data_IF_715677503287
#
_entry.id   IF_715677503287
#
_cell.length_a   1.000
_cell.length_b   1.000
_cell.length_c   1.000
_cell.angle_alpha   90.00
_cell.angle_beta   90.00
_cell.angle_gamma   90.00
#
_symmetry.space_group_name_H-M   'P 1'
#
loop_
_entity.id
_entity.type
_entity.pdbx_description
1 polymer ?
#
# COMPACT_ATOMS: atom_id res chain seq x y z
N UNK A 1 -10.97 9.59 4.60
CA UNK A 1 -10.91 8.76 5.92
C UNK A 1 -9.74 7.59 6.22
N UNK A 2 -9.20 7.30 7.09
CA UNK A 2 -7.87 6.95 7.49
C UNK A 2 -8.55 5.80 8.52
N UNK A 3 -7.17 4.92 8.18
CA UNK A 3 -7.79 3.18 8.83
C UNK A 3 -6.11 3.11 9.53
N UNK A 4 -5.98 2.38 10.58
CA UNK A 4 -4.92 1.89 11.29
C UNK A 4 -4.96 0.54 11.10
N UNK A 5 -3.56 0.16 10.54
CA UNK A 5 -3.49 -1.31 10.65
C UNK A 5 -2.53 -1.75 10.68
N UNK A 6 -1.91 -3.01 11.37
CA UNK A 6 -0.61 -3.88 11.14
C UNK A 6 -0.21 -5.03 10.58
N UNK A 7 1.22 -4.53 10.16
CA UNK A 7 1.90 -4.66 9.38
C UNK A 7 2.67 -6.25 9.78
N UNK A 8 2.65 -7.55 9.33
CA UNK A 8 3.27 -8.79 10.49
C UNK A 8 4.20 -8.80 9.80
N UNK A 9 5.42 -8.92 9.88
CA UNK A 9 6.75 -9.18 9.60
C UNK A 9 7.38 -10.45 10.21
N UNK A 10 8.34 -11.16 9.80
CA UNK A 10 9.29 -12.14 10.53
C UNK A 10 9.43 -11.43 11.42
N UNK A 11 10.05 -10.39 11.77
CA UNK A 11 10.82 -9.97 13.01
C UNK A 11 10.01 -9.61 13.95
N UNK A 12 9.13 -8.78 13.29
CA UNK A 12 7.84 -7.86 14.12
C UNK A 12 6.66 -7.26 13.66
N UNK A 13 5.94 -6.58 14.14
CA UNK A 13 4.49 -6.67 13.76
C UNK A 13 4.58 -4.67 13.94
N UNK A 14 4.55 -4.08 12.84
CA UNK A 14 4.30 -2.97 12.92
C UNK A 14 2.87 -1.95 12.41
N UNK A 15 2.62 -0.79 13.25
CA UNK A 15 1.38 -0.26 13.10
C UNK A 15 1.83 0.91 11.69
N UNK A 16 1.03 0.74 11.36
CA UNK A 16 0.57 1.58 10.12
C UNK A 16 -0.57 2.49 9.90
N UNK A 17 -0.91 3.57 9.29
CA UNK A 17 -1.92 4.33 9.33
C UNK A 17 -2.05 4.32 7.31
N UNK A 18 -3.36 4.10 7.09
CA UNK A 18 -3.59 3.80 5.75
C UNK A 18 -4.61 5.06 5.38
N UNK A 19 -4.76 5.74 4.38
CA UNK A 19 -6.15 6.40 3.48
C UNK A 19 -6.74 5.53 2.37
N UNK A 20 -7.87 5.35 3.15
CA UNK A 20 -9.00 4.48 2.46
C UNK A 20 -9.74 5.39 1.32
N UNK A 21 -8.87 5.35 0.01
CA UNK A 21 -9.62 6.18 -1.20
C UNK A 21 -10.58 5.68 -1.90
N UNK A 22 -11.73 5.97 -2.10
CA UNK A 22 -13.05 5.12 -2.86
C UNK A 22 -12.79 5.17 -4.21
N UNK A 23 -11.70 6.53 -4.95
CA UNK A 23 -11.18 6.23 -6.60
C UNK A 23 -10.29 5.39 -6.35
N UNK A 24 -9.42 5.00 -5.62
CA UNK A 24 -8.68 3.76 -5.90
C UNK A 24 -8.86 2.08 -6.09
N UNK A 25 -8.74 1.46 -7.23
CA UNK A 25 -8.80 0.74 -7.20
C UNK A 25 -7.94 -0.89 -6.81
N UNK A 26 -6.64 -0.31 -6.16
CA UNK A 26 -5.61 -1.35 -5.89
C UNK A 26 -4.90 -0.75 -4.62
N UNK A 27 -4.06 -1.41 -4.06
CA UNK A 27 -3.96 -0.77 -2.88
C UNK A 27 -2.52 -0.20 -3.12
N UNK A 28 -1.88 0.51 -2.74
CA UNK A 28 -0.76 1.25 -2.56
C UNK A 28 0.07 1.30 -1.21
N UNK A 29 1.57 1.48 -1.26
CA UNK A 29 2.42 1.57 -0.19
C UNK A 29 3.34 2.34 -1.01
N UNK A 30 4.12 3.53 -0.08
CA UNK A 30 5.21 3.92 -0.02
C UNK A 30 6.53 2.94 -0.47
N UNK A 31 7.14 3.39 -1.51
CA UNK A 31 8.47 2.62 -1.63
C UNK A 31 9.38 2.41 -0.17
N UNK A 32 9.53 4.17 -0.15
CA UNK A 32 10.78 4.39 0.99
C UNK A 32 10.31 3.87 2.32
N UNK A 33 8.76 3.94 2.77
CA UNK A 33 8.28 3.35 4.16
C UNK A 33 8.71 1.65 3.96
N UNK A 34 8.34 0.66 2.77
CA UNK A 34 8.34 -0.39 2.51
C UNK A 34 9.59 -1.07 2.85
N UNK A 35 10.74 -0.17 2.22
CA UNK A 35 12.19 -0.14 2.38
C UNK A 35 12.28 -0.20 4.06
N UNK A 36 12.36 0.59 4.68
CA UNK A 36 12.43 1.12 5.75
C UNK A 36 11.98 0.25 6.93
N UNK A 37 10.91 -0.83 6.65
CA UNK A 37 10.33 -1.66 7.48
C UNK A 37 10.85 -2.81 6.93
N UNK A 38 11.61 -3.11 5.89
CA UNK A 38 12.58 -3.62 5.61
C UNK A 38 11.31 -5.47 5.18
N UNK A 39 10.60 -4.59 4.41
CA UNK A 39 9.54 -5.52 3.45
C UNK A 39 10.04 -6.35 2.08
N UNK A 40 10.06 -7.82 1.84
CA UNK A 40 10.24 -8.15 0.86
C UNK A 40 9.19 -7.35 -0.72
N UNK A 41 10.61 -6.67 -1.39
CA UNK A 41 9.98 -5.82 -2.76
C UNK A 41 10.49 -6.88 -3.99
N UNK A 42 9.42 -6.96 -4.56
CA UNK A 42 9.63 -8.23 -5.77
C UNK A 42 9.05 -6.87 -7.08
N UNK A 43 9.91 -7.47 -8.10
CA UNK A 43 9.82 -6.26 -9.58
C UNK A 43 8.63 -7.11 -10.05
N UNK A 44 7.68 -5.99 -11.15
CA UNK A 44 6.69 -6.58 -11.58
C UNK A 44 7.55 -6.59 -12.64
N UNK A 45 6.61 -8.36 -13.54
CA UNK A 45 7.39 -8.56 -14.82
C UNK A 45 7.30 -7.11 -16.04
N UNK A 46 6.19 -6.55 -15.90
CA UNK A 46 5.67 -5.60 -16.79
C UNK A 46 5.63 -4.22 -16.38
N UNK A 47 6.34 -3.04 -16.00
CA UNK A 47 6.24 -1.82 -15.15
C UNK A 47 4.70 -1.30 -16.14
N UNK A 48 4.15 -0.54 -14.73
CA UNK A 48 2.47 0.08 -15.35
C UNK A 48 3.16 1.57 -15.18
N UNK A 49 1.61 2.22 -16.28
CA UNK A 49 1.75 3.65 -15.69
C UNK A 49 0.69 3.99 -14.98
N UNK A 50 0.69 4.83 -14.04
CA UNK A 50 -0.43 5.15 -12.99
C UNK A 50 -0.64 6.39 -13.17
N UNK A 51 -1.76 6.98 -13.15
CA UNK A 51 -2.02 8.98 -12.91
C UNK A 51 -2.44 8.96 -11.06
N UNK A 52 -2.02 10.05 -10.84
CA UNK A 52 -2.90 10.86 -9.83
C UNK A 52 -2.83 10.14 -8.64
N UNK A 53 -1.76 9.19 -8.15
CA UNK A 53 -1.62 8.18 -7.38
C UNK A 53 -1.77 9.07 -5.87
N UNK A 54 -0.53 10.14 -5.85
CA UNK A 54 -0.71 11.09 -5.02
C UNK A 54 -1.29 12.27 -4.67
N UNK A 55 -2.08 12.27 -5.73
CA UNK A 55 -3.33 13.61 -6.05
C UNK A 55 -2.29 14.89 -5.83
N UNK A 56 -1.03 15.24 -5.43
CA UNK A 56 -0.27 16.72 -5.62
C UNK A 56 -0.11 16.78 -6.92
N UNK A 57 0.29 15.95 -8.14
CA UNK A 57 0.61 16.56 -9.12
C UNK A 57 0.03 15.95 -10.31
N UNK A 58 -0.34 16.24 -11.86
CA UNK A 58 -0.97 15.79 -12.31
C UNK A 58 0.29 14.88 -13.23
N UNK A 59 1.00 14.05 -12.79
CA UNK A 59 2.00 13.44 -13.42
C UNK A 59 1.70 11.74 -13.47
N UNK A 60 1.83 10.88 -14.46
CA UNK A 60 2.11 9.40 -14.65
C UNK A 60 3.19 9.59 -14.09
N UNK A 61 2.88 7.95 -12.99
CA UNK A 61 4.11 7.19 -12.33
C UNK A 61 3.91 5.99 -12.65
N UNK A 62 5.39 5.25 -12.97
CA UNK A 62 5.54 4.35 -13.36
C UNK A 62 5.89 3.15 -12.45
N UNK A 63 5.02 2.16 -12.18
CA UNK A 63 5.03 1.41 -11.14
C UNK A 63 5.68 -0.36 -11.54
N UNK A 64 6.95 -0.29 -10.78
CA UNK A 64 8.21 -1.32 -10.94
C UNK A 64 7.99 -2.23 -9.69
N UNK A 65 7.70 -2.07 -8.69
CA UNK A 65 7.53 -2.90 -7.54
C UNK A 65 6.45 -3.42 -6.82
N UNK A 66 6.06 -4.62 -5.72
CA UNK A 66 4.98 -4.58 -5.27
C UNK A 66 5.87 -5.65 -4.10
N UNK A 67 4.37 -5.62 -2.90
CA UNK A 67 4.68 -6.42 -2.01
C UNK A 67 3.47 -7.29 -1.43
N UNK A 68 3.50 -8.38 -1.37
CA UNK A 68 2.38 -9.33 -0.60
C UNK A 68 2.84 -9.24 1.06
N UNK A 69 1.93 -8.93 1.55
CA UNK A 69 1.34 -8.98 3.18
C UNK A 69 0.73 -9.70 3.69
N UNK A 70 0.80 -9.53 4.68
CA UNK A 70 -0.09 -10.01 6.27
C UNK A 70 -0.62 -9.03 6.61
N UNK A 71 -1.63 -8.61 6.52
CA UNK A 71 -2.54 -7.15 7.44
C UNK A 71 -3.16 -7.44 8.24
N UNK A 72 -3.76 -7.14 9.65
CA UNK A 72 -4.53 -6.97 10.57
C UNK A 72 -5.35 -6.06 10.73
N UNK A 73 -6.58 -6.02 10.71
CA UNK A 73 -7.28 -4.37 10.89
C UNK A 73 -8.64 -4.83 11.93
N UNK A 74 -8.19 -4.57 13.23
CA UNK A 74 -8.76 -4.75 14.74
C UNK A 74 -8.90 -7.07 14.60
N UNK A 75 -9.30 -7.51 14.56
CA UNK A 75 -9.14 -8.95 14.63
C UNK A 75 -9.52 -9.30 13.22
N UNK A 76 -9.19 -8.92 12.06
CA UNK A 76 -9.42 -9.38 10.93
C UNK A 76 -7.95 -9.12 10.12
N UNK A 77 -7.65 -10.56 10.09
CA UNK A 77 -6.10 -10.68 9.48
C UNK A 77 -6.62 -10.62 7.52
N UNK A 78 -5.64 -10.64 7.09
CA UNK A 78 -6.06 -10.70 5.50
C UNK A 78 -4.08 -10.61 4.58
N UNK A 79 -4.58 -10.91 3.39
CA UNK A 79 -3.19 -11.16 2.69
C UNK A 79 -3.61 -10.18 1.76
N UNK A 80 -2.46 -9.09 1.81
CA UNK A 80 -3.03 -7.40 0.80
C UNK A 80 -1.68 -7.97 -0.34
N UNK A 81 -2.34 -7.12 -1.38
CA UNK A 81 -1.00 -6.94 -2.40
C UNK A 81 -0.84 -4.98 -2.06
N UNK A 82 0.20 -5.07 -2.43
CA UNK A 82 0.63 -3.74 -2.27
C UNK A 82 1.45 -3.41 -3.83
N UNK A 83 0.97 -2.27 -4.35
CA UNK A 83 2.19 -1.95 -5.28
C UNK A 83 2.48 -0.51 -4.41
N UNK A 84 3.90 -0.80 -5.03
CA UNK A 84 5.03 0.46 -4.15
C UNK A 84 5.44 1.15 -4.98
N UNK A 85 5.54 2.43 -4.80
CA UNK A 85 5.33 3.86 -5.00
C UNK A 85 5.58 5.11 -4.39
N UNK A 86 5.49 6.26 -4.94
CA UNK A 86 5.94 7.55 -3.87
C UNK A 86 4.57 7.88 -3.53
N UNK A 87 4.43 7.75 -2.79
CA UNK A 87 3.13 8.47 -1.95
C UNK A 87 2.90 9.68 -1.12
N UNK A 88 4.03 10.40 -1.41
CA UNK A 88 4.42 11.26 -0.67
C UNK A 88 4.49 11.51 0.95
N UNK A 89 3.79 11.78 1.81
CA UNK A 89 3.46 11.61 3.05
C UNK A 89 2.97 10.73 3.53
N UNK A 90 2.07 10.05 2.50
CA UNK A 90 1.47 8.45 3.14
C UNK A 90 1.83 7.56 2.94
N UNK A 91 1.57 6.81 3.84
CA UNK A 91 2.34 5.33 3.77
C UNK A 91 1.89 4.44 3.30
N UNK A 92 0.52 4.42 3.80
CA UNK A 92 0.09 3.70 2.08
C UNK A 92 -1.72 4.05 1.91
N UNK A 93 -2.17 3.16 0.66
CA UNK A 93 -3.06 3.53 0.42
C UNK A 93 -3.93 2.46 0.00
N UNK A 94 -5.47 1.93 0.82
CA UNK A 94 -6.30 1.18 0.40
C UNK A 94 -7.51 1.27 -0.02
N UNK A 95 -7.82 0.58 -0.93
CA UNK A 95 -8.69 0.11 -1.96
C UNK A 95 -9.99 0.38 -0.99
N UNK A 96 -11.35 1.16 -1.35
CA UNK A 96 -12.15 0.86 -1.01
C UNK A 96 -13.29 -0.18 -0.77
N UNK A 97 -12.82 -0.80 -1.94
CA UNK A 97 -13.50 -2.27 -2.36
C UNK A 97 -13.12 -3.51 -1.40
N UNK A 98 -11.79 -2.98 -1.13
CA UNK A 98 -11.11 -4.15 -0.06
C UNK A 98 -11.81 -3.89 1.20
N UNK A 99 -11.97 -2.28 1.82
CA UNK A 99 -12.36 -1.90 2.94
C UNK A 99 -14.11 -2.74 2.96
N UNK A 100 -14.55 -2.06 2.08
CA UNK A 100 -15.90 -2.22 1.73
C UNK A 100 -16.46 -4.25 2.53
N UNK A 101 -14.90 -5.03 1.99
CA UNK A 101 -15.11 -6.24 1.88
C UNK A 101 -15.24 -7.36 3.05
N UNK A 102 -14.21 -6.32 3.87
CA UNK A 102 -14.03 -6.48 5.26
C UNK A 102 -14.90 -6.10 6.83
#
# INVERSE_FOLDING_TARGET
MTIRFYIHTIAKRAKAIALVDSGATENFMNLTYARWLRLPIHPLEQPRKIFNVNRTENKSSELKYYTDLKVQTGTTRSSLHFFLTNLGENKAILSYSWFMAT
#
